data_IF_043661860563
#
_entry.id   IF_043661860563
#
_cell.length_a   1.000
_cell.length_b   1.000
_cell.length_c   1.000
_cell.angle_alpha   90.00
_cell.angle_beta   90.00
_cell.angle_gamma   90.00
#
_symmetry.space_group_name_H-M   'P 1'
#
loop_
_entity.id
_entity.type
_entity.pdbx_description
1 polymer ?
#
# COMPACT_ATOMS: atom_id res chain seq x y z
N UNK A 1 5.30 -22.64 -16.55
CA UNK A 1 4.74 -21.61 -16.63
C UNK A 1 3.00 -21.38 -16.72
N UNK A 2 2.13 -20.69 -15.95
CA UNK A 2 0.88 -21.00 -16.04
C UNK A 2 0.27 -19.89 -16.67
N UNK A 3 -0.25 -20.53 -17.72
CA UNK A 3 -1.06 -19.87 -19.09
C UNK A 3 -2.15 -19.26 -17.74
N UNK A 4 -2.46 -19.34 -17.28
CA UNK A 4 -4.17 -18.89 -16.42
C UNK A 4 -3.89 -17.46 -15.87
N UNK A 5 -4.55 -16.27 -16.82
CA UNK A 5 -5.32 -14.99 -16.40
C UNK A 5 -5.71 -14.75 -14.69
N UNK A 6 -4.41 -14.53 -13.96
CA UNK A 6 -4.94 -14.23 -12.66
C UNK A 6 -4.96 -13.05 -11.80
N UNK A 7 -6.20 -13.05 -11.02
CA UNK A 7 -6.22 -11.95 -10.32
C UNK A 7 -5.20 -11.62 -9.27
N UNK A 8 -4.77 -10.23 -9.41
CA UNK A 8 -3.55 -9.57 -8.66
C UNK A 8 -3.78 -8.40 -7.67
N UNK A 9 -5.01 -7.94 -8.00
CA UNK A 9 -5.94 -6.95 -7.05
C UNK A 9 -6.85 -7.38 -7.19
N UNK A 10 -8.15 -6.70 -6.17
CA UNK A 10 -9.30 -6.63 -5.95
C UNK A 10 -9.68 -5.20 -4.91
N UNK A 11 -10.57 -4.38 -5.73
CA UNK A 11 -11.56 -3.78 -5.04
C UNK A 11 -12.51 -3.87 -5.25
N UNK A 12 -13.45 -2.59 -4.46
CA UNK A 12 -15.13 -3.25 -4.43
C UNK A 12 -15.65 -2.59 -5.45
N UNK A 13 -14.58 -1.60 -5.99
CA UNK A 13 -15.21 -0.78 -7.70
C UNK A 13 -14.79 -1.78 -8.56
N UNK A 14 -13.60 -2.48 -8.80
CA UNK A 14 -12.63 -2.98 -9.58
C UNK A 14 -11.80 -4.58 -9.07
N UNK A 15 -11.15 -5.12 -10.09
CA UNK A 15 -9.88 -5.95 -9.83
C UNK A 15 -9.12 -5.73 -11.10
N UNK A 16 -7.80 -5.95 -11.19
CA UNK A 16 -6.95 -6.09 -11.99
C UNK A 16 -6.25 -7.41 -11.78
N UNK A 17 -6.22 -7.96 -13.43
CA UNK A 17 -5.95 -9.25 -13.73
C UNK A 17 -4.66 -9.17 -14.48
N UNK A 18 -3.75 -9.82 -14.66
CA UNK A 18 -2.37 -10.58 -15.13
C UNK A 18 -2.92 -11.16 -16.29
N UNK A 19 -2.79 -10.99 -17.56
CA UNK A 19 -2.73 -11.82 -18.82
C UNK A 19 -1.47 -12.36 -19.17
N UNK A 20 -0.99 -13.18 -18.84
CA UNK A 20 0.19 -14.26 -19.06
C UNK A 20 0.25 -14.18 -20.76
N UNK A 21 -0.66 -14.36 -21.87
CA UNK A 21 -0.63 -14.73 -23.53
C UNK A 21 -0.21 -13.01 -23.69
N UNK A 22 -0.68 -12.14 -23.02
CA UNK A 22 -0.30 -11.01 -23.95
C UNK A 22 0.92 -10.13 -23.38
N UNK A 23 1.42 -10.67 -22.01
CA UNK A 23 2.56 -10.26 -21.29
C UNK A 23 1.63 -8.57 -20.58
N UNK A 24 0.46 -8.33 -20.12
CA UNK A 24 -0.02 -7.29 -19.92
C UNK A 24 -0.93 -7.46 -18.70
N UNK A 25 -1.64 -5.90 -18.44
CA UNK A 25 -2.78 -6.36 -16.86
C UNK A 25 -4.04 -5.77 -18.04
N UNK A 26 -5.38 -6.49 -17.32
CA UNK A 26 -6.36 -5.52 -17.39
C UNK A 26 -7.05 -5.30 -16.36
N UNK A 27 -8.54 -4.45 -16.68
CA UNK A 27 -9.02 -4.31 -14.96
C UNK A 27 -10.59 -4.76 -15.12
N UNK A 28 -11.03 -5.34 -14.41
CA UNK A 28 -12.42 -6.04 -14.19
C UNK A 28 -13.16 -4.61 -13.58
N UNK A 29 -14.11 -4.59 -14.27
CA UNK A 29 -15.39 -3.85 -13.93
C UNK A 29 -16.39 -4.68 -12.86
N UNK A 30 -16.87 -3.70 -11.81
CA UNK A 30 -17.80 -4.70 -10.51
C UNK A 30 -18.67 -5.39 -11.40
N UNK A 31 -18.62 -6.88 -11.40
CA UNK A 31 -19.71 -7.61 -11.80
C UNK A 31 -19.43 -8.34 -12.66
N UNK A 32 -18.60 -8.32 -13.37
CA UNK A 32 -17.51 -8.97 -14.65
C UNK A 32 -16.65 -9.22 -14.34
N UNK A 33 -16.48 -10.88 -14.23
CA UNK A 33 -15.49 -11.59 -13.95
C UNK A 33 -14.12 -11.17 -15.35
N UNK A 34 -13.00 -11.63 -15.12
CA UNK A 34 -12.48 -11.70 -16.63
C UNK A 34 -11.27 -12.77 -16.16
N UNK A 35 -11.77 -13.41 -17.50
CA UNK A 35 -11.50 -14.66 -17.64
C UNK A 35 -10.52 -15.34 -19.10
N UNK A 36 -9.77 -16.66 -19.25
CA UNK A 36 -9.12 -16.25 -20.66
C UNK A 36 -10.06 -16.54 -21.89
N UNK A 37 -11.38 -16.55 -21.88
CA UNK A 37 -12.30 -16.71 -22.97
C UNK A 37 -12.68 -15.36 -23.13
N UNK A 38 -12.88 -13.59 -22.19
CA UNK A 38 -13.29 -12.65 -22.40
C UNK A 38 -12.18 -11.40 -22.05
N UNK A 39 -10.81 -11.76 -21.93
CA UNK A 39 -9.75 -11.07 -21.91
C UNK A 39 -9.44 -10.15 -23.16
N UNK A 40 -9.41 -10.61 -24.23
CA UNK A 40 -9.70 -9.65 -25.55
C UNK A 40 -10.63 -8.72 -25.83
N UNK A 41 -11.80 -8.45 -24.97
CA UNK A 41 -12.61 -7.35 -25.06
C UNK A 41 -12.14 -6.12 -24.06
N UNK A 42 -11.02 -6.65 -23.17
CA UNK A 42 -10.80 -5.50 -22.29
C UNK A 42 -9.89 -4.59 -22.83
N UNK A 43 -9.02 -3.17 -22.52
CA UNK A 43 -8.19 -2.40 -22.78
C UNK A 43 -7.06 -2.72 -22.15
N UNK A 44 -5.97 -3.34 -22.32
CA UNK A 44 -4.34 -3.87 -22.32
C UNK A 44 -3.14 -2.22 -21.61
N UNK A 45 -2.89 -2.68 -20.44
CA UNK A 45 -1.54 -1.96 -19.76
C UNK A 45 -0.63 -2.59 -20.02
N UNK A 46 0.59 -2.13 -20.45
CA UNK A 46 1.94 -2.88 -20.17
C UNK A 46 2.41 -3.17 -19.03
N UNK A 47 1.50 -2.58 -17.50
CA UNK A 47 1.76 -2.34 -16.46
C UNK A 47 1.37 -2.32 -15.59
N UNK A 48 1.33 -3.48 -14.18
CA UNK A 48 0.96 -3.58 -13.27
C UNK A 48 -0.15 -2.03 -12.70
N UNK A 49 1.11 -1.08 -12.95
CA UNK A 49 0.66 0.31 -12.03
C UNK A 49 -0.42 1.25 -13.00
N UNK A 50 0.44 1.05 -14.25
CA UNK A 50 -0.51 1.61 -15.06
C UNK A 50 -1.97 1.10 -15.50
N UNK A 51 -2.69 0.06 -15.32
CA UNK A 51 -3.64 -1.01 -15.22
C UNK A 51 -4.50 -0.47 -13.58
N UNK A 52 -3.49 -0.41 -12.90
CA UNK A 52 -3.86 0.53 -11.31
C UNK A 52 -4.23 1.97 -11.50
N UNK A 53 -3.63 2.96 -12.66
CA UNK A 53 -3.50 4.19 -12.75
C UNK A 53 -5.14 4.45 -13.59
N UNK A 54 -5.27 3.56 -14.78
CA UNK A 54 -5.72 3.45 -15.55
C UNK A 54 -7.75 3.26 -14.77
N UNK A 55 -7.30 2.10 -14.03
CA UNK A 55 -8.40 1.64 -13.12
C UNK A 55 -9.27 3.21 -12.37
N UNK A 56 -8.17 3.48 -11.60
CA UNK A 56 -8.33 4.34 -10.55
C UNK A 56 -9.20 5.84 -11.34
N UNK A 57 -8.43 6.17 -12.44
CA UNK A 57 -9.31 7.11 -12.95
C UNK A 57 -10.72 6.56 -13.58
N UNK A 58 -11.11 5.54 -13.85
CA UNK A 58 -12.34 5.51 -14.46
C UNK A 58 -13.35 5.12 -13.53
N UNK A 59 -12.93 4.76 -12.29
CA UNK A 59 -13.96 4.08 -11.24
C UNK A 59 -13.90 6.00 -10.02
N UNK A 60 -12.94 7.02 -10.41
CA UNK A 60 -13.21 7.85 -9.53
C UNK A 60 -12.59 7.67 -7.91
N UNK A 61 -11.49 6.55 -8.16
CA UNK A 61 -10.51 6.01 -6.61
C UNK A 61 -9.63 6.31 -6.79
N UNK A 62 -9.11 7.67 -5.51
CA UNK A 62 -8.07 7.36 -5.26
C UNK A 62 -6.49 6.57 -4.80
N UNK A 63 -5.73 6.35 -5.87
CA UNK A 63 -4.47 5.66 -5.47
C UNK A 63 -4.35 4.94 -3.95
N UNK A 64 -4.19 6.31 -4.04
CA UNK A 64 -3.83 6.41 -1.97
C UNK A 64 -5.00 5.88 -1.43
N UNK A 65 -6.16 5.84 -1.16
CA UNK A 65 -7.40 5.38 -0.54
C UNK A 65 -6.77 3.94 -1.22
N UNK A 66 -6.16 3.17 -2.05
CA UNK A 66 -5.96 1.68 -2.18
C UNK A 66 -4.61 1.48 -1.73
N UNK A 67 -4.05 2.25 -0.67
CA UNK A 67 -3.09 1.88 -0.65
C UNK A 67 -3.05 1.15 1.12
N UNK A 68 -2.14 -0.05 1.42
CA UNK A 68 -2.29 -1.04 2.53
C UNK A 68 -1.64 -0.55 3.57
N UNK A 69 -2.71 -0.40 5.11
CA UNK A 69 -2.06 0.22 6.16
C UNK A 69 -1.08 0.00 6.81
N UNK A 70 0.11 0.18 7.12
CA UNK A 70 1.23 -0.76 7.98
C UNK A 70 0.98 -1.68 8.67
N UNK A 71 1.45 -2.41 8.89
CA UNK A 71 1.35 -3.16 10.46
C UNK A 71 1.72 -2.61 11.44
N UNK A 72 0.88 -2.62 12.48
CA UNK A 72 1.52 -1.88 13.92
C UNK A 72 2.25 -2.96 14.13
N UNK A 73 3.27 -2.72 14.49
CA UNK A 73 4.14 -3.53 15.34
C UNK A 73 3.97 -3.46 17.12
N UNK A 74 4.05 -1.86 17.49
CA UNK A 74 3.78 -1.86 18.99
C UNK A 74 2.46 -0.73 19.09
N UNK A 75 1.90 0.02 19.60
CA UNK A 75 1.35 1.14 20.46
C UNK A 75 0.98 1.42 21.61
N UNK A 76 1.18 2.74 22.24
CA UNK A 76 1.03 2.93 23.02
C UNK A 76 -0.36 4.43 22.82
N UNK A 77 -0.11 5.18 24.41
CA UNK A 77 -1.16 6.37 24.13
C UNK A 77 -0.12 7.44 23.29
N UNK A 78 1.04 7.39 23.53
CA UNK A 78 2.17 9.13 22.55
C UNK A 78 2.25 8.32 21.09
N UNK A 79 2.85 7.01 20.68
CA UNK A 79 3.43 6.78 19.74
C UNK A 79 2.51 5.47 18.83
N UNK A 80 2.83 5.25 17.43
CA UNK A 80 2.99 3.72 17.39
C UNK A 80 4.15 3.54 16.65
N UNK A 81 4.32 2.05 16.23
CA UNK A 81 5.66 1.68 15.66
C UNK A 81 4.87 0.80 14.38
N UNK A 82 5.43 1.18 13.15
CA UNK A 82 4.72 0.66 11.82
C UNK A 82 6.20 -0.17 11.66
N UNK A 83 5.87 -1.54 10.91
CA UNK A 83 6.41 -2.32 10.24
C UNK A 83 6.22 -1.92 8.43
N UNK A 84 7.47 -1.76 8.18
CA UNK A 84 7.92 -1.67 6.57
C UNK A 84 7.93 -3.00 5.51
N UNK A 85 7.11 -2.68 4.48
CA UNK A 85 7.57 -3.35 3.24
C UNK A 85 8.92 -3.88 3.40
N UNK A 86 10.43 -3.07 3.59
CA UNK A 86 11.44 -4.05 3.42
C UNK A 86 12.01 -4.71 5.25
N UNK A 87 10.73 -5.27 5.79
CA UNK A 87 11.37 -5.48 7.34
C UNK A 87 11.77 -4.23 7.79
N UNK A 88 11.89 -3.34 8.21
CA UNK A 88 12.43 -2.33 8.96
C UNK A 88 11.02 -1.44 9.44
N UNK A 89 11.03 -0.35 10.64
CA UNK A 89 10.26 -0.02 11.52
C UNK A 89 10.80 1.20 11.33
N UNK A 90 9.74 1.89 12.04
CA UNK A 90 9.78 3.82 12.07
C UNK A 90 8.22 3.96 13.04
N UNK A 91 8.10 4.99 13.84
CA UNK A 91 7.42 5.65 14.80
C UNK A 91 6.73 6.75 13.92
N UNK A 92 5.65 7.41 14.54
CA UNK A 92 4.34 8.16 13.98
C UNK A 92 3.91 8.50 15.64
N UNK A 93 3.95 9.47 15.88
CA UNK A 93 3.07 10.02 17.45
C UNK A 93 1.86 9.99 17.35
N UNK A 94 1.05 10.17 18.29
CA UNK A 94 -0.40 9.81 17.87
C UNK A 94 -1.09 10.99 17.87
N UNK A 95 -0.19 12.34 18.22
CA UNK A 95 -0.55 13.72 18.15
C UNK A 95 -0.50 14.26 16.59
N UNK A 96 -0.19 14.11 15.86
CA UNK A 96 0.33 14.23 14.71
C UNK A 96 -1.49 13.66 13.70
N UNK A 97 -2.26 14.29 14.46
CA UNK A 97 -3.48 14.17 13.37
C UNK A 97 -3.58 14.95 12.16
N UNK A 98 -2.85 15.51 11.77
CA UNK A 98 -2.44 15.90 10.10
C UNK A 98 -1.36 14.50 9.46
N UNK A 99 -1.14 13.72 10.03
CA UNK A 99 -0.39 12.71 9.06
C UNK A 99 -1.32 11.90 8.25
N UNK A 100 -1.07 11.60 7.14
CA UNK A 100 -1.83 10.97 6.22
C UNK A 100 -1.22 9.63 6.77
N UNK A 101 -2.32 8.56 6.88
CA UNK A 101 -2.25 7.22 6.85
C UNK A 101 -0.85 6.78 6.23
N UNK A 102 -0.56 6.25 7.16
CA UNK A 102 0.63 5.13 7.13
C UNK A 102 0.67 3.63 6.03
N UNK A 103 1.08 3.65 5.15
CA UNK A 103 1.22 3.13 3.88
C UNK A 103 2.13 1.92 2.93
N UNK A 104 1.90 1.28 2.80
CA UNK A 104 2.74 0.43 1.68
C UNK A 104 3.46 1.36 0.84
N UNK A 105 2.77 2.43 0.21
CA UNK A 105 3.57 3.68 -0.68
C UNK A 105 3.75 4.73 0.04
N UNK A 106 3.38 5.20 0.98
CA UNK A 106 3.71 6.87 1.54
C UNK A 106 5.12 6.66 2.64
N UNK A 107 5.12 5.28 3.21
CA UNK A 107 6.15 4.95 4.30
C UNK A 107 7.44 5.84 4.18
N UNK A 108 8.12 6.22 2.80
CA UNK A 108 9.62 6.17 2.53
C UNK A 108 9.58 7.47 2.41
N UNK A 109 8.34 8.57 2.47
CA UNK A 109 8.41 9.86 2.29
C UNK A 109 7.76 10.14 4.33
N UNK A 110 7.89 9.34 5.03
CA UNK A 110 7.28 9.37 6.43
C UNK A 110 8.64 9.99 7.11
N UNK A 111 9.04 11.52 7.49
CA UNK A 111 10.02 12.13 8.04
C UNK A 111 10.82 11.17 9.14
N UNK A 112 12.18 10.59 9.40
CA UNK A 112 12.54 10.33 10.68
C UNK A 112 13.23 9.07 9.69
N UNK A 113 13.70 8.45 10.78
CA UNK A 113 15.01 7.22 10.87
C UNK A 113 14.58 5.88 10.38
N UNK A 114 14.62 5.40 9.77
CA UNK A 114 14.43 3.77 9.60
C UNK A 114 14.74 2.87 10.40
N UNK A 115 14.55 1.88 11.64
CA UNK A 115 15.39 1.20 12.19
C UNK A 115 15.10 -0.71 11.81
N UNK A 116 16.55 -1.26 12.30
CA UNK A 116 16.30 -2.72 11.66
C UNK A 116 15.33 -3.58 12.88
N UNK A 117 15.28 -2.88 14.21
CA UNK A 117 14.23 -3.65 14.92
C UNK A 117 13.36 -2.75 15.72
N UNK A 118 12.33 -3.47 16.24
CA UNK A 118 11.25 -2.72 16.96
C UNK A 118 11.52 -1.91 17.92
N UNK A 119 12.52 -2.88 18.49
CA UNK A 119 12.96 -2.63 19.99
C UNK A 119 13.62 -0.97 19.73
N UNK A 120 14.61 -0.71 18.71
CA UNK A 120 15.39 0.34 17.80
C UNK A 120 14.21 1.40 17.79
N UNK A 121 13.17 1.44 17.12
CA UNK A 121 12.04 2.18 16.86
C UNK A 121 11.33 2.57 18.22
N UNK A 122 11.15 1.87 18.93
CA UNK A 122 10.58 1.91 20.38
C UNK A 122 11.60 2.56 21.34
N UNK A 123 12.48 2.56 21.42
CA UNK A 123 13.82 3.27 22.51
C UNK A 123 13.59 5.22 21.44
N UNK A 124 13.52 4.79 20.70
CA UNK A 124 13.93 6.27 19.60
C UNK A 124 12.64 6.82 19.96
N UNK A 125 11.98 6.54 19.97
CA UNK A 125 10.37 7.05 19.84
C UNK A 125 10.11 7.47 21.27
N UNK A 126 10.69 7.21 22.07
CA UNK A 126 11.29 7.29 23.60
C UNK A 126 11.66 8.63 24.14
N UNK A 127 12.81 8.41 23.18
CA UNK A 127 13.79 9.57 23.69
C UNK A 127 13.85 10.96 23.05
N UNK A 128 12.98 10.95 21.90
CA UNK A 128 12.27 11.66 20.99
C UNK A 128 11.45 12.83 21.82
N UNK A 129 10.46 11.50 22.58
CA UNK A 129 9.53 12.11 23.24
C UNK A 129 9.99 13.33 24.34
N UNK A 130 10.80 12.28 25.24
CA UNK A 130 11.95 13.10 26.37
C UNK A 130 11.97 14.41 25.81
N UNK A 131 13.18 14.22 24.92
CA UNK A 131 13.86 15.20 24.02
C UNK A 131 12.47 16.32 24.19
N UNK A 132 11.72 16.39 23.56
CA UNK A 132 10.48 17.77 23.27
C UNK A 132 9.95 17.88 24.30
N UNK A 133 9.89 17.19 25.84
CA UNK A 133 9.56 17.59 26.72
C UNK A 133 10.66 18.20 27.43
N UNK A 134 12.08 18.66 27.09
CA UNK A 134 12.93 18.97 27.29
C UNK A 134 13.67 18.13 28.84
N UNK A 135 13.88 16.79 28.39
CA UNK A 135 14.07 16.28 30.03
C UNK A 135 15.67 15.43 29.37
#
# INVERSE_FOLDING_TARGET
>A
MSDTVTKVFEHIDFAIWHVPQANGYVYEAAGVEITADNYHDCPFEDSYDDALNAACELYDVEIGALSTPLPVAYSNVLFSVYKTPGDRYLFAFSDDAELVPLTDKNWQDHPGEHYDSREQAVIAAFEKDLEGRGL
#
